data_IF_437904701447
#
_entry.id   IF_437904701447
#
_cell.length_a   1.000
_cell.length_b   1.000
_cell.length_c   1.000
_cell.angle_alpha   90.00
_cell.angle_beta   90.00
_cell.angle_gamma   90.00
#
_symmetry.space_group_name_H-M   'P 1'
#
loop_
_entity.id
_entity.type
_entity.pdbx_description
1 polymer ?
#
# COMPACT_ATOMS: atom_id res chain seq x y z
N UNK A 1 5.20 22.31 7.99
CA UNK A 1 5.37 21.48 6.47
C UNK A 1 4.80 22.81 5.41
N UNK A 2 4.00 23.55 5.66
CA UNK A 2 3.42 24.63 4.43
C UNK A 2 4.52 25.56 4.40
N UNK A 3 4.98 25.93 5.53
CA UNK A 3 6.11 26.81 5.67
C UNK A 3 7.30 26.52 4.98
N UNK A 4 7.75 25.13 4.91
CA UNK A 4 8.59 25.01 4.39
C UNK A 4 8.72 24.69 2.71
N UNK A 5 7.15 24.78 2.01
CA UNK A 5 7.16 24.51 0.83
C UNK A 5 7.13 26.07 0.36
N UNK A 6 6.37 27.00 1.03
CA UNK A 6 6.29 28.27 0.67
C UNK A 6 7.75 29.34 0.81
N UNK A 7 8.65 28.89 1.53
CA UNK A 7 9.79 29.37 1.73
C UNK A 7 10.84 28.45 0.49
N UNK A 8 10.46 27.44 -0.39
CA UNK A 8 10.76 27.18 -1.55
C UNK A 8 10.31 27.40 -2.62
N UNK A 9 8.89 27.96 -2.72
CA UNK A 9 8.06 28.63 -3.38
C UNK A 9 9.10 30.52 -3.72
N UNK A 10 8.97 31.02 -2.21
CA UNK A 10 9.66 32.44 -2.28
C UNK A 10 11.59 32.53 -3.13
N UNK A 11 12.17 31.15 -2.68
CA UNK A 11 13.30 31.63 -3.52
C UNK A 11 13.63 30.97 -4.80
N UNK A 12 12.12 30.14 -5.23
CA UNK A 12 12.33 30.05 -6.63
C UNK A 12 12.95 28.36 -7.10
N UNK A 13 12.69 27.98 -5.85
CA UNK A 13 13.17 26.39 -5.94
C UNK A 13 12.07 25.02 -5.87
N UNK A 14 11.33 25.60 -6.63
CA UNK A 14 10.13 24.63 -7.27
C UNK A 14 10.30 24.81 -8.50
N UNK A 15 9.83 23.55 -9.28
CA UNK A 15 10.18 23.00 -11.41
C UNK A 15 11.17 23.55 -11.46
N UNK A 16 12.56 23.46 -11.04
CA UNK A 16 13.73 23.00 -11.64
C UNK A 16 14.61 21.90 -11.09
N UNK A 17 15.41 21.68 -12.45
CA UNK A 17 16.38 20.45 -12.38
C UNK A 17 17.24 20.24 -10.87
N UNK A 18 17.21 18.97 -9.68
CA UNK A 18 17.93 19.17 -8.59
C UNK A 18 16.88 20.22 -7.63
N UNK A 19 16.04 20.54 -7.89
CA UNK A 19 15.40 21.66 -6.81
C UNK A 19 13.84 21.05 -6.52
N UNK A 20 13.06 21.09 -5.25
CA UNK A 20 12.31 20.46 -4.81
C UNK A 20 11.92 20.64 -3.38
N UNK A 21 10.43 20.20 -2.96
CA UNK A 21 10.64 19.50 -1.21
C UNK A 21 10.39 18.27 -1.24
N UNK A 22 11.14 17.66 -0.59
CA UNK A 22 11.33 16.23 -0.51
C UNK A 22 10.75 16.15 0.73
N UNK A 23 9.56 15.36 1.30
CA UNK A 23 9.37 14.81 2.83
C UNK A 23 10.21 13.62 2.84
N UNK A 24 10.70 13.38 3.79
CA UNK A 24 11.10 12.23 4.40
C UNK A 24 10.58 11.54 5.26
N UNK A 25 10.21 10.27 4.58
CA UNK A 25 9.25 9.56 5.32
C UNK A 25 10.21 8.32 6.57
N UNK A 26 8.97 8.42 7.26
CA UNK A 26 9.58 7.64 8.06
C UNK A 26 10.02 5.99 8.13
N UNK A 27 9.19 5.52 6.75
CA UNK A 27 9.48 3.76 6.77
C UNK A 27 9.91 3.91 4.87
N UNK A 28 10.36 2.60 4.64
CA UNK A 28 10.59 2.03 3.35
C UNK A 28 9.29 2.02 2.56
N UNK A 29 9.42 2.87 1.37
CA UNK A 29 8.54 2.75 0.20
C UNK A 29 6.77 3.46 0.50
N UNK A 30 6.84 4.09 1.64
CA UNK A 30 5.80 4.80 2.22
C UNK A 30 5.03 5.72 1.27
N UNK A 31 6.07 6.37 0.39
CA UNK A 31 5.72 7.19 -1.09
C UNK A 31 5.02 6.09 -1.63
N UNK A 32 5.22 4.87 -2.20
CA UNK A 32 4.90 4.02 -2.76
C UNK A 32 3.58 3.87 -2.54
N UNK A 33 3.39 3.40 -1.42
CA UNK A 33 2.07 2.85 -0.66
C UNK A 33 0.90 4.10 -0.77
N UNK A 34 1.37 5.36 -0.60
CA UNK A 34 0.73 6.26 -0.78
C UNK A 34 0.20 6.75 -2.33
N UNK A 35 1.19 6.24 -3.07
CA UNK A 35 1.06 6.47 -4.29
C UNK A 35 -0.19 5.54 -5.27
N UNK A 36 -0.05 3.95 -4.41
CA UNK A 36 -1.25 3.01 -4.49
C UNK A 36 -2.28 3.30 -3.98
N UNK A 37 -2.32 4.35 -3.40
CA UNK A 37 -3.98 4.44 -3.06
C UNK A 37 -3.86 3.51 -1.40
N UNK A 38 -2.64 3.68 -0.33
CA UNK A 38 -3.20 2.97 0.81
C UNK A 38 -3.79 3.98 1.35
N UNK A 39 -4.94 4.81 1.37
CA UNK A 39 -5.54 5.58 2.24
C UNK A 39 -7.20 5.38 1.62
N UNK A 40 -7.73 5.47 2.60
CA UNK A 40 -9.43 4.92 2.96
C UNK A 40 -9.83 6.02 2.07
N UNK A 41 -9.58 7.34 1.44
CA UNK A 41 -10.11 8.30 0.74
C UNK A 41 -10.03 8.01 -0.59
N UNK A 42 -9.11 7.19 -0.93
CA UNK A 42 -7.95 7.19 -2.49
C UNK A 42 -7.95 6.45 -3.19
N UNK A 43 -8.07 6.16 -4.85
CA UNK A 43 -7.13 4.66 -5.59
C UNK A 43 -6.04 5.23 -5.63
N UNK A 44 -4.67 4.43 -6.48
CA UNK A 44 -3.82 4.83 -7.38
C UNK A 44 -4.02 6.15 -7.76
N UNK A 45 -2.90 7.26 -7.24
CA UNK A 45 -2.27 8.66 -8.23
C UNK A 45 -3.64 8.83 -7.30
N UNK A 46 -3.71 8.97 -6.03
CA UNK A 46 -4.37 10.21 -5.41
C UNK A 46 -5.91 10.27 -6.21
N UNK A 47 -6.50 9.61 -6.82
CA UNK A 47 -7.62 9.95 -7.40
C UNK A 47 -9.14 9.28 -6.36
N UNK A 48 -9.78 10.50 -5.93
CA UNK A 48 -10.57 10.50 -5.00
C UNK A 48 -11.66 9.84 -5.06
N UNK A 49 -12.43 8.66 -4.25
CA UNK A 49 -13.23 7.48 -4.50
C UNK A 49 -14.68 8.38 -4.18
N UNK A 50 -14.58 9.25 -3.87
CA UNK A 50 -15.83 10.55 -3.79
C UNK A 50 -16.50 10.86 -5.22
N UNK A 51 -15.16 10.65 -6.04
CA UNK A 51 -15.71 11.22 -7.33
C UNK A 51 -16.31 10.47 -8.34
N UNK A 52 -17.80 10.37 -9.15
CA UNK A 52 -18.50 9.59 -9.57
C UNK A 52 -17.49 8.70 -11.00
N UNK A 53 -17.33 9.76 -11.85
CA UNK A 53 -16.27 9.11 -12.93
C UNK A 53 -14.45 8.51 -12.84
N UNK A 54 -14.21 8.77 -11.35
CA UNK A 54 -13.16 8.02 -10.65
C UNK A 54 -13.38 6.23 -10.91
N UNK A 55 -14.63 6.01 -9.57
CA UNK A 55 -15.54 5.01 -9.66
C UNK A 55 -15.62 3.99 -10.78
N UNK A 56 -16.17 4.96 -11.52
CA UNK A 56 -16.86 3.95 -12.80
C UNK A 56 -15.58 3.64 -13.80
N UNK A 57 -13.99 4.31 -13.76
CA UNK A 57 -13.23 4.07 -14.69
C UNK A 57 -12.51 2.86 -14.06
N UNK A 58 -12.53 2.59 -12.18
CA UNK A 58 -11.64 1.83 -12.04
C UNK A 58 -12.84 0.64 -11.70
N UNK A 59 -14.04 0.78 -11.65
CA UNK A 59 -14.99 -0.26 -11.95
C UNK A 59 -15.02 -0.95 -13.00
N UNK A 60 -15.01 -0.09 -14.21
CA UNK A 60 -14.77 -0.85 -15.61
C UNK A 60 -13.78 -1.93 -15.46
N UNK A 61 -12.36 -1.08 -15.45
CA UNK A 61 -10.92 -1.64 -14.94
C UNK A 61 -11.29 -3.14 -14.28
N UNK A 62 -11.68 -3.24 -13.05
CA UNK A 62 -11.79 -4.36 -12.08
C UNK A 62 -13.10 -5.65 -12.40
N UNK A 63 -14.20 -4.91 -13.29
CA UNK A 63 -15.39 -5.25 -13.40
C UNK A 63 -15.66 -5.87 -12.09
N UNK A 64 -16.37 -4.53 -11.67
CA UNK A 64 -17.02 -4.48 -10.46
C UNK A 64 -17.60 -3.23 -10.02
N UNK A 65 -18.39 -3.19 -8.72
CA UNK A 65 -19.05 -1.80 -8.68
C UNK A 65 -18.58 -1.20 -7.20
N UNK A 66 -17.90 0.05 -7.64
CA UNK A 66 -16.63 0.41 -6.62
C UNK A 66 -17.87 0.95 -5.36
N UNK A 67 -17.71 0.50 -4.33
CA UNK A 67 -17.91 1.39 -2.94
C UNK A 67 -17.96 3.18 -2.94
N UNK A 68 -18.71 3.90 -3.06
CA UNK A 68 -18.43 5.21 -2.90
C UNK A 68 -17.89 5.81 -0.92
N UNK A 69 -18.50 5.12 -0.43
CA UNK A 69 -18.38 5.25 0.71
C UNK A 69 -16.75 5.32 1.26
N UNK A 70 -16.22 6.88 1.76
CA UNK A 70 -14.91 6.85 2.31
C UNK A 70 -14.92 5.51 3.62
N UNK A 71 -13.15 4.97 3.47
CA UNK A 71 -13.12 4.29 4.27
C UNK A 71 -12.83 4.98 5.69
N UNK A 72 -12.38 4.07 6.82
CA UNK A 72 -11.89 4.69 8.55
C UNK A 72 -10.51 4.63 8.60
N UNK A 73 -9.86 5.98 9.12
CA UNK A 73 -8.21 5.82 8.73
C UNK A 73 -8.18 4.81 9.96
N UNK A 74 -6.96 4.37 10.36
CA UNK A 74 -6.15 3.60 10.89
C UNK A 74 -6.66 3.93 12.51
N UNK A 75 -6.07 4.89 12.97
CA UNK A 75 -6.51 5.54 14.58
C UNK A 75 -7.95 5.83 14.70
N UNK A 76 -8.68 5.53 13.51
CA UNK A 76 -10.21 5.97 14.02
C UNK A 76 -11.04 4.57 13.87
N UNK A 77 -9.98 3.34 13.29
CA UNK A 77 -11.02 1.65 13.53
C UNK A 77 -10.79 1.43 15.22
N UNK A 78 -10.00 1.69 15.69
CA UNK A 78 -9.49 1.14 17.78
C UNK A 78 -10.85 1.55 18.14
N UNK A 79 -11.77 2.36 18.50
CA UNK A 79 -12.73 2.74 18.63
C UNK A 79 -13.90 2.18 18.26
N UNK A 80 -14.19 1.88 16.93
CA UNK A 80 -15.14 1.24 16.48
C UNK A 80 -15.25 -0.38 16.26
N UNK A 81 -13.91 -0.96 16.56
CA UNK A 81 -13.86 -2.25 16.80
C UNK A 81 -14.61 -2.34 18.40
N UNK A 82 -13.97 -2.00 19.58
CA UNK A 82 -14.73 -1.89 20.51
C UNK A 82 -16.02 -1.54 20.85
N UNK A 83 -16.80 -0.88 20.30
CA UNK A 83 -18.33 -0.06 19.63
C UNK A 83 -18.51 -1.77 19.05
N UNK A 84 -18.23 -2.64 18.31
CA UNK A 84 -18.76 -3.20 17.61
C UNK A 84 -18.60 -3.17 16.21
N UNK A 85 -18.14 -1.64 15.72
CA UNK A 85 -18.75 -1.24 14.55
C UNK A 85 -18.26 -2.44 13.66
N UNK A 86 -17.00 -2.60 13.99
CA UNK A 86 -15.43 -3.09 13.39
C UNK A 86 -15.34 -4.72 13.78
N UNK A 87 -15.70 -5.43 13.24
CA UNK A 87 -15.88 -7.12 13.22
C UNK A 87 -14.90 -8.28 13.29
N UNK A 88 -13.98 -7.60 12.02
CA UNK A 88 -13.05 -8.05 11.35
C UNK A 88 -11.90 -7.13 10.82
N UNK A 89 -10.80 -7.89 10.96
CA UNK A 89 -9.59 -7.04 10.26
C UNK A 89 -8.75 -7.83 9.81
N UNK A 90 -8.34 -7.37 8.78
CA UNK A 90 -6.90 -7.83 8.26
C UNK A 90 -5.58 -6.68 8.05
N UNK A 91 -4.65 -6.87 9.15
CA UNK A 91 -3.58 -6.02 9.01
C UNK A 91 -2.11 -6.74 7.82
N UNK A 92 -1.76 -5.65 6.94
CA UNK A 92 -0.42 -5.71 6.24
C UNK A 92 0.36 -4.96 6.78
N UNK A 93 1.15 -6.14 7.02
CA UNK A 93 2.66 -5.69 7.60
C UNK A 93 2.84 -4.44 8.31
N UNK A 94 2.42 -4.17 9.59
CA UNK A 94 2.54 -3.23 10.47
C UNK A 94 2.32 -4.06 11.92
N UNK A 95 2.72 -3.30 12.94
CA UNK A 95 2.22 -3.65 14.27
C UNK A 95 2.19 -2.60 15.62
N UNK A 96 0.69 -2.51 15.08
CA UNK A 96 0.50 -1.04 15.83
C UNK A 96 0.07 -1.34 17.29
N UNK A 97 0.31 -2.55 18.06
CA UNK A 97 0.63 -2.73 19.27
C UNK A 97 2.33 -2.22 19.85
N UNK A 98 3.10 -1.79 18.88
CA UNK A 98 3.85 -1.07 19.19
C UNK A 98 4.80 0.23 18.72
N UNK A 99 3.64 0.23 17.55
CA UNK A 99 3.92 1.44 16.49
C UNK A 99 2.57 2.54 17.57
N UNK A 100 1.42 2.23 17.86
CA UNK A 100 0.41 3.35 18.22
C UNK A 100 1.00 3.95 19.91
N UNK A 101 0.67 4.92 20.46
CA UNK A 101 1.09 5.51 21.23
C UNK A 101 0.66 4.92 22.44
N UNK A 102 -1.10 3.90 22.49
CA UNK A 102 -2.36 3.53 23.20
C UNK A 102 -2.04 2.34 23.31
N UNK A 103 -0.44 1.40 23.57
CA UNK A 103 -0.80 0.36 23.21
C UNK A 103 -1.93 -0.84 24.25
N UNK A 104 -2.13 -0.40 25.42
CA UNK A 104 -3.46 -1.18 26.08
C UNK A 104 -4.78 -0.58 25.59
N UNK A 105 -5.12 0.75 25.06
CA UNK A 105 -6.30 0.76 24.27
C UNK A 105 -6.36 -0.31 22.86
N UNK A 106 -5.15 -0.44 22.12
CA UNK A 106 -4.80 -1.30 20.53
C UNK A 106 -5.33 -2.33 20.93
N UNK A 107 -4.53 -2.90 21.92
CA UNK A 107 -4.49 -4.50 22.40
C UNK A 107 -6.61 -4.99 22.75
N UNK A 108 -6.86 -4.32 24.15
CA UNK A 108 -8.08 -3.95 23.90
C UNK A 108 -9.12 -4.25 22.26
N UNK A 109 -8.94 -3.17 21.62
CA UNK A 109 -10.20 -3.08 20.18
C UNK A 109 -9.15 -4.50 19.67
N UNK A 110 -8.28 -4.90 19.54
CA UNK A 110 -7.64 -6.02 18.74
C UNK A 110 -8.79 -7.55 19.04
N UNK A 111 -8.35 -7.77 20.65
CA UNK A 111 -9.38 -8.56 21.08
C UNK A 111 -10.50 -8.17 21.17
N UNK A 112 -11.29 -7.44 20.66
CA UNK A 112 -12.36 -6.83 20.63
C UNK A 112 -13.20 -7.62 19.29
N UNK A 113 -12.25 -8.10 18.36
CA UNK A 113 -12.49 -8.26 17.08
C UNK A 113 -13.47 -10.11 17.27
N UNK A 114 -14.67 -10.16 16.11
CA UNK A 114 -15.21 -11.69 16.30
C UNK A 114 -13.97 -12.11 14.77
N UNK A 115 -12.42 -11.51 14.36
CA UNK A 115 -12.12 -11.95 13.46
C UNK A 115 -11.10 -11.38 13.56
N UNK A 116 -9.68 -11.80 13.59
CA UNK A 116 -8.48 -10.70 13.00
C UNK A 116 -7.39 -11.77 12.53
N UNK A 117 -7.14 -11.31 11.03
CA UNK A 117 -6.22 -12.31 10.27
C UNK A 117 -4.69 -11.30 10.02
N UNK A 118 -3.29 -11.85 10.07
CA UNK A 118 -1.80 -10.86 9.39
C UNK A 118 -1.49 -11.15 8.74
N UNK A 119 -1.16 -10.28 7.36
CA UNK A 119 0.16 -10.85 6.73
C UNK A 119 1.61 -9.79 7.66
N UNK A 120 2.84 -11.13 7.85
CA UNK A 120 3.27 -10.79 8.24
C UNK A 120 5.24 -11.11 8.25
N UNK A 121 6.32 -10.61 8.38
CA UNK A 121 7.09 -11.27 8.41
C UNK A 121 7.69 -12.33 9.77
N UNK A 122 7.40 -11.12 10.96
CA UNK A 122 7.81 -12.19 12.26
C UNK A 122 6.62 -12.28 13.09
N UNK A 123 6.97 -13.06 14.20
CA UNK A 123 6.38 -13.09 15.26
C UNK A 123 5.82 -11.64 16.14
N UNK A 124 5.18 -10.60 15.16
CA UNK A 124 5.08 -9.38 16.47
C UNK A 124 3.95 -9.39 17.18
N UNK A 125 3.91 -8.37 18.44
CA UNK A 125 2.97 -8.11 19.59
C UNK A 125 2.03 -8.72 18.97
N UNK A 126 1.48 -7.30 17.91
CA UNK A 126 0.16 -7.69 17.29
C UNK A 126 -0.16 -9.11 16.37
N UNK A 127 0.78 -9.68 15.86
CA UNK A 127 0.59 -10.91 15.07
C UNK A 127 0.37 -11.96 16.48
N UNK A 128 0.83 -11.63 17.44
CA UNK A 128 0.48 -12.97 18.87
C UNK A 128 -1.30 -12.84 19.31
N UNK A 129 -1.85 -11.64 18.75
CA UNK A 129 -3.08 -11.72 19.41
C UNK A 129 -4.17 -11.92 17.98
N UNK A 130 -3.60 -12.17 16.85
CA UNK A 130 -4.33 -13.07 15.11
C UNK A 130 -5.02 -14.45 15.47
N UNK A 131 -6.11 -14.22 14.96
CA UNK A 131 -6.24 -15.65 14.81
C UNK A 131 -5.88 -16.28 13.51
N UNK A 132 -5.77 -15.89 12.59
CA UNK A 132 -4.59 -15.51 11.22
C UNK A 132 -3.61 -15.39 11.52
N UNK A 133 -2.01 -16.10 10.85
CA UNK A 133 -1.07 -15.76 10.53
C UNK A 133 -0.53 -15.90 9.04
N UNK A 134 -0.39 -15.48 8.02
CA UNK A 134 -0.21 -15.35 6.66
C UNK A 134 1.15 -14.72 6.67
N UNK A 135 2.61 -15.90 6.15
CA UNK A 135 4.01 -15.30 6.67
C UNK A 135 4.06 -14.46 5.09
N UNK A 136 4.12 -13.38 5.16
CA UNK A 136 4.58 -12.76 4.18
C UNK A 136 5.93 -13.01 3.44
N UNK A 137 6.56 -12.15 2.51
CA UNK A 137 7.92 -11.99 2.03
C UNK A 137 8.43 -10.45 2.14
N UNK A 138 9.94 -10.34 2.78
CA UNK A 138 10.57 -9.12 2.76
C UNK A 138 10.35 -8.48 1.13
N UNK A 139 11.06 -7.60 0.96
CA UNK A 139 11.49 -6.95 -0.26
C UNK A 139 12.45 -7.63 -0.79
N UNK A 140 13.58 -8.16 -0.28
CA UNK A 140 14.37 -8.94 -0.41
C UNK A 140 14.29 -10.17 -1.50
N UNK A 141 12.84 -10.97 -0.93
CA UNK A 141 12.75 -11.88 -1.14
C UNK A 141 11.54 -12.27 -2.13
N UNK A 142 11.39 -10.91 -2.93
CA UNK A 142 9.69 -10.62 -3.99
C UNK A 142 10.91 -9.62 -5.00
N UNK A 143 9.79 -9.73 -6.10
CA UNK A 143 10.13 -8.60 -6.60
C UNK A 143 8.99 -7.28 -6.95
N UNK A 144 9.45 -6.08 -7.67
CA UNK A 144 8.09 -4.90 -7.30
C UNK A 144 8.93 -3.71 -7.85
N UNK A 145 7.91 -3.02 -7.41
CA UNK A 145 8.78 -1.50 -7.23
C UNK A 145 8.90 -0.37 -6.18
N UNK A 146 9.66 0.18 -6.02
CA UNK A 146 9.19 1.06 -4.86
C UNK A 146 9.42 2.66 -5.33
N UNK A 147 8.96 3.50 -4.67
CA UNK A 147 8.58 5.02 -5.24
C UNK A 147 9.78 5.60 -3.97
N UNK A 148 10.75 6.32 -4.56
CA UNK A 148 11.48 7.16 -3.10
C UNK A 148 10.81 8.56 -2.78
N UNK A 149 11.22 9.49 -2.11
CA UNK A 149 11.00 10.81 -1.79
C UNK A 149 10.72 11.46 -2.74
N UNK A 150 11.72 11.46 -3.92
CA UNK A 150 11.62 12.31 -5.19
C UNK A 150 10.67 12.28 -5.99
N UNK A 151 9.66 11.16 -5.50
CA UNK A 151 9.18 10.04 -6.57
C UNK A 151 9.69 9.58 -8.02
N UNK A 152 10.44 8.70 -7.68
CA UNK A 152 11.43 8.02 -8.66
C UNK A 152 11.16 6.46 -8.50
N UNK A 153 10.39 5.70 -9.38
CA UNK A 153 9.82 4.62 -9.10
C UNK A 153 11.55 3.75 -9.71
N UNK A 154 11.71 2.93 -8.82
CA UNK A 154 12.67 1.74 -9.29
C UNK A 154 12.13 0.40 -8.74
N UNK A 155 13.08 -0.43 -9.69
CA UNK A 155 12.86 -1.84 -9.61
C UNK A 155 13.65 -2.48 -8.38
N UNK A 156 12.63 -3.22 -7.61
CA UNK A 156 13.17 -4.10 -6.40
C UNK A 156 13.06 -5.27 -7.03
N UNK A 157 14.15 -5.95 -7.03
CA UNK A 157 14.82 -7.71 -7.49
C UNK A 157 14.86 -8.56 -6.70
N UNK A 158 14.07 -9.65 -6.47
CA UNK A 158 14.58 -10.54 -5.49
C UNK A 158 16.38 -10.92 -5.49
N UNK A 159 16.41 -10.73 -4.30
CA UNK A 159 17.94 -11.33 -3.98
C UNK A 159 18.58 -12.49 -3.32
N UNK A 160 17.57 -12.81 -2.22
CA UNK A 160 17.34 -14.22 -1.62
C UNK A 160 16.33 -15.23 -2.34
N UNK A 161 16.78 -16.17 -2.17
CA UNK A 161 15.78 -17.57 -2.21
C UNK A 161 15.14 -17.67 -0.69
N UNK A 162 14.08 -18.48 -0.34
CA UNK A 162 13.81 -18.06 0.73
C UNK A 162 13.22 -19.70 0.32
N UNK A 163 13.18 -20.37 1.62
CA UNK A 163 12.78 -22.13 2.05
C UNK A 163 11.69 -22.01 2.90
N UNK A 164 10.35 -22.43 2.89
CA UNK A 164 9.56 -22.90 3.32
C UNK A 164 8.21 -21.89 2.72
N UNK A 165 6.85 -22.36 3.41
CA UNK A 165 5.48 -22.08 2.93
C UNK A 165 4.83 -20.59 2.44
N UNK A 166 6.06 -19.45 3.10
CA UNK A 166 6.42 -17.94 2.92
C UNK A 166 5.50 -17.56 1.19
N UNK A 167 4.78 -17.03 0.64
CA UNK A 167 4.00 -16.21 -0.25
C UNK A 167 4.51 -14.52 -0.52
N UNK A 168 4.37 -14.49 -1.60
CA UNK A 168 4.66 -13.06 -1.73
C UNK A 168 3.24 -12.04 -1.52
N UNK A 169 3.06 -11.15 -0.95
CA UNK A 169 2.01 -10.64 -0.65
C UNK A 169 0.97 -10.34 -2.11
N UNK A 170 0.51 -10.32 -3.24
CA UNK A 170 0.04 -10.20 -4.24
C UNK A 170 -0.71 -11.44 -4.36
N UNK A 171 0.39 -12.77 -3.86
CA UNK A 171 -0.13 -13.94 -4.27
C UNK A 171 -1.52 -14.18 -2.93
N UNK A 172 -0.76 -13.66 -1.95
CA UNK A 172 -1.91 -13.70 -1.01
C UNK A 172 -2.93 -13.47 -0.77
N UNK A 173 -3.39 -11.72 -1.44
CA UNK A 173 -4.20 -10.95 -1.64
C UNK A 173 -5.14 -11.69 -2.85
N UNK A 174 -4.20 -12.21 -3.76
CA UNK A 174 -5.10 -12.50 -4.78
C UNK A 174 -5.98 -13.90 -4.48
N UNK A 175 -5.60 -14.87 -3.64
CA UNK A 175 -5.92 -15.96 -3.08
C UNK A 175 -7.24 -15.47 -2.12
N UNK A 176 -6.80 -14.52 -1.26
CA UNK A 176 -7.92 -14.38 -0.72
C UNK A 176 -9.03 -13.79 -1.46
N UNK A 177 -8.88 -12.49 -2.88
CA UNK A 177 -10.30 -12.04 -3.41
C UNK A 177 -10.74 -13.52 -4.60
N UNK A 178 -9.74 -15.00 -4.30
CA UNK A 178 -10.41 -15.77 -5.26
C UNK A 178 -11.70 -16.50 -4.13
N UNK A 179 -11.22 -16.56 -3.26
CA UNK A 179 -11.79 -17.00 -2.04
C UNK A 179 -13.29 -16.86 -1.49
N UNK A 180 -13.16 -15.32 -1.91
CA UNK A 180 -14.41 -14.34 -1.54
C UNK A 180 -15.27 -13.94 -2.69
N UNK A 181 -15.04 -15.39 -3.72
CA UNK A 181 -15.52 -14.87 -4.71
C UNK A 181 -15.07 -13.80 -6.08
N UNK A 182 -14.04 -13.66 -6.17
CA UNK A 182 -13.56 -12.57 -7.20
C UNK A 182 -12.65 -13.52 -7.51
N UNK A 183 -12.71 -14.17 -8.45
CA UNK A 183 -11.34 -15.25 -9.09
C UNK A 183 -10.48 -13.91 -9.76
N UNK A 184 -9.45 -13.82 -9.40
CA UNK A 184 -8.30 -12.94 -10.00
C UNK A 184 -7.27 -14.15 -10.83
N UNK A 185 -6.46 -13.93 -11.84
CA UNK A 185 -5.27 -14.36 -12.30
C UNK A 185 -4.53 -14.29 -11.33
N UNK A 186 -3.22 -15.03 -11.07
CA UNK A 186 -2.04 -14.74 -10.45
C UNK A 186 -1.04 -14.16 -11.41
N UNK A 187 -1.18 -12.48 -11.35
CA UNK A 187 -0.70 -11.61 -12.40
C UNK A 187 0.82 -11.43 -11.94
N UNK A 188 2.06 -11.10 -12.76
CA UNK A 188 3.41 -11.13 -12.68
C UNK A 188 3.74 -9.39 -12.05
N UNK A 189 4.30 -8.88 -11.02
CA UNK A 189 4.87 -7.93 -10.75
C UNK A 189 4.55 -6.65 -11.95
N UNK A 190 5.55 -7.23 -13.26
CA UNK A 190 5.36 -6.03 -14.10
C UNK A 190 3.84 -6.29 -15.09
N UNK A 191 3.18 -7.18 -15.04
CA UNK A 191 1.36 -7.41 -15.24
C UNK A 191 1.07 -6.17 -14.39
N UNK A 192 0.80 -6.53 -13.18
CA UNK A 192 -0.18 -5.33 -12.26
C UNK A 192 0.92 -3.76 -12.06
N UNK A 193 2.47 -3.60 -12.47
CA UNK A 193 2.53 -2.43 -13.28
C UNK A 193 1.71 -2.18 -14.56
N UNK A 194 1.74 -2.86 -15.34
CA UNK A 194 1.00 -2.64 -16.53
C UNK A 194 -0.31 -1.74 -15.85
N UNK A 195 -1.34 -2.74 -15.62
CA UNK A 195 -2.48 -2.76 -14.96
C UNK A 195 -2.94 -1.59 -14.19
N UNK A 196 -1.31 -0.61 -13.54
CA UNK A 196 -1.39 0.39 -12.56
C UNK A 196 -1.04 1.36 -13.70
N UNK A 197 -0.32 1.50 -14.58
CA UNK A 197 -0.02 2.60 -15.33
C UNK A 197 -1.49 2.77 -16.52
N UNK A 198 -2.24 1.84 -16.53
CA UNK A 198 -3.25 1.71 -17.44
C UNK A 198 -4.54 2.94 -16.65
N UNK A 199 -4.49 2.47 -15.44
CA UNK A 199 -5.70 3.41 -14.59
C UNK A 199 -5.33 4.60 -13.61
N UNK A 200 -3.84 4.95 -13.43
CA UNK A 200 -2.79 5.99 -12.44
C UNK A 200 -2.44 7.06 -14.27
N UNK A 201 -3.05 7.80 -14.20
CA UNK A 201 -2.23 8.68 -14.88
C UNK A 201 -0.91 9.29 -14.63
N UNK A 202 -0.21 9.30 -13.75
CA UNK A 202 0.86 9.76 -13.17
C UNK A 202 1.25 8.45 -12.77
N UNK A 203 1.20 7.29 -13.37
CA UNK A 203 2.03 6.28 -13.80
C UNK A 203 2.06 5.91 -15.04
N UNK A 204 1.25 6.19 -15.96
CA UNK A 204 1.31 6.11 -17.32
C UNK A 204 2.81 6.25 -18.14
N UNK A 205 3.01 5.10 -18.86
CA UNK A 205 4.39 4.93 -19.29
C UNK A 205 5.19 3.97 -18.26
N UNK A 206 5.17 3.85 -16.93
CA UNK A 206 6.22 3.30 -16.61
C UNK A 206 5.71 1.68 -16.44
N UNK A 207 6.81 0.97 -16.91
CA UNK A 207 6.80 -0.61 -17.03
C UNK A 207 7.80 -1.29 -16.65
N UNK A 208 7.79 -2.35 -16.23
CA UNK A 208 9.36 -3.06 -15.91
C UNK A 208 10.23 -3.17 -16.64
N UNK A 209 9.93 -3.19 -18.33
CA UNK A 209 10.89 -2.89 -19.38
C UNK A 209 11.70 -1.83 -19.28
N UNK A 210 10.83 -0.57 -19.71
CA UNK A 210 11.47 0.52 -19.51
C UNK A 210 12.47 0.84 -18.05
N UNK A 211 11.80 0.45 -17.13
CA UNK A 211 12.78 0.94 -15.64
C UNK A 211 13.66 -0.45 -15.53
N UNK A 212 13.94 -1.03 -16.42
CA UNK A 212 15.36 -2.26 -16.70
C UNK A 212 16.04 -1.44 -17.63
N UNK A 213 15.75 -0.75 -18.57
CA UNK A 213 16.67 0.32 -19.79
C UNK A 213 17.91 0.51 -18.97
N UNK A 214 18.99 0.81 -20.04
CA UNK A 214 19.77 1.17 -19.63
C UNK A 214 19.95 2.84 -19.44
N UNK A 215 18.95 3.50 -20.39
CA UNK A 215 18.78 5.16 -20.25
C UNK A 215 18.12 5.59 -19.01
N UNK A 216 17.26 4.66 -18.47
CA UNK A 216 16.78 4.85 -16.81
C UNK A 216 17.75 5.14 -15.56
N UNK A 217 18.47 3.93 -15.98
CA UNK A 217 19.24 3.56 -14.92
C UNK A 217 20.86 4.30 -14.60
N UNK A 218 20.43 5.29 -16.05
CA UNK A 218 22.14 6.32 -15.62
C UNK A 218 21.43 7.52 -15.35
N UNK A 219 19.96 8.22 -14.68
CA UNK A 219 20.02 9.01 -14.66
C UNK A 219 19.60 9.37 -13.06
#
# INVERSE_FOLDING_TARGET
VMSMSNMAMMVGKLGKPGCGVNPIRGQNNVQGACDMGASPNQFSGYQNIDKPGVREKFGKAWDTKMNPNIGTKATDCFPKMISGDIKGLFIFGEDPVRTDPNTHHVIKSLESLDFFAIDELFMTETAKLADVILPGRSYAEKEGTFSNTERRVQRVRKAVEIEGDTKPDTWIFTEIMRRMGYPQPHLTPAQIMDEIASVTPSFAGISHERLDSEEVNGQ
#
